data_IF_497924608183
#
_entry.id   IF_497924608183
#
_cell.length_a   1.000
_cell.length_b   1.000
_cell.length_c   1.000
_cell.angle_alpha   90.00
_cell.angle_beta   90.00
_cell.angle_gamma   90.00
#
_symmetry.space_group_name_H-M   'P 1'
#
loop_
_entity.id
_entity.type
_entity.pdbx_description
1 polymer ?
#
# COMPACT_ATOMS: atom_id res chain seq x y z
N UNK A 1 7.39 21.09 26.38
CA UNK A 1 6.77 19.79 26.79
C UNK A 1 6.46 19.28 24.74
N UNK A 2 7.19 18.55 25.11
CA UNK A 2 6.89 17.40 23.68
C UNK A 2 6.35 15.87 24.12
N UNK A 3 5.83 16.06 22.87
CA UNK A 3 5.06 14.45 22.99
C UNK A 3 6.05 13.51 23.73
N UNK A 4 7.31 14.01 24.88
CA UNK A 4 8.37 12.55 25.09
C UNK A 4 7.47 12.16 26.59
N UNK A 5 6.56 12.33 26.81
CA UNK A 5 5.76 11.50 27.65
C UNK A 5 4.41 10.90 27.38
N UNK A 6 4.52 10.23 26.33
CA UNK A 6 3.31 9.09 25.33
C UNK A 6 4.97 8.05 25.32
N UNK A 7 4.71 7.13 26.56
CA UNK A 7 5.55 6.00 26.53
C UNK A 7 4.51 5.20 25.80
N UNK A 8 5.21 4.24 24.84
CA UNK A 8 4.83 3.55 24.26
C UNK A 8 3.94 2.10 25.07
N UNK A 9 4.20 2.01 26.45
CA UNK A 9 3.21 1.38 27.44
C UNK A 9 1.91 2.12 27.00
N UNK A 10 1.95 3.13 27.70
CA UNK A 10 0.86 4.11 27.87
C UNK A 10 -0.33 3.99 26.48
N UNK A 11 0.09 3.99 25.44
CA UNK A 11 -0.51 3.80 24.21
C UNK A 11 -0.99 2.17 24.21
N UNK A 12 -0.28 1.14 24.31
CA UNK A 12 -0.88 -0.10 24.27
C UNK A 12 -2.07 -0.53 25.37
N UNK A 13 -2.20 0.19 26.44
CA UNK A 13 -3.03 0.31 27.60
C UNK A 13 -4.54 1.02 27.13
N UNK A 14 -3.90 1.89 26.34
CA UNK A 14 -5.07 2.93 25.98
C UNK A 14 -5.76 2.03 24.35
N UNK A 15 -4.85 1.28 23.42
CA UNK A 15 -5.74 0.24 22.56
C UNK A 15 -6.15 -1.02 22.80
N UNK A 16 -5.73 -1.44 24.31
CA UNK A 16 -6.29 -2.41 24.78
C UNK A 16 -7.79 -2.04 25.32
N UNK A 17 -8.12 -1.29 25.97
CA UNK A 17 -9.12 -0.60 26.20
C UNK A 17 -10.20 -0.26 25.16
N UNK A 18 -9.18 0.32 23.93
CA UNK A 18 -10.43 0.74 22.62
C UNK A 18 -11.08 -0.59 22.16
N UNK A 19 -10.09 -2.13 22.43
CA UNK A 19 -10.73 -3.02 21.57
C UNK A 19 -11.33 -3.66 22.36
N UNK A 20 -11.64 -3.96 24.13
CA UNK A 20 -12.60 -4.39 24.52
C UNK A 20 -13.51 -3.54 24.51
N UNK A 21 -13.93 -2.13 24.37
CA UNK A 21 -14.91 -1.39 24.54
C UNK A 21 -15.81 -1.63 22.94
N UNK A 22 -14.88 -1.43 21.83
CA UNK A 22 -15.47 -1.60 20.08
C UNK A 22 -15.27 -3.20 20.20
N UNK A 23 -15.21 -3.81 20.65
CA UNK A 23 -14.89 -5.27 19.93
C UNK A 23 -13.58 -5.26 18.84
N UNK A 24 -12.84 -6.71 18.87
CA UNK A 24 -12.02 -7.14 17.38
C UNK A 24 -13.22 -6.83 16.53
N UNK A 25 -14.10 -7.20 16.40
CA UNK A 25 -14.94 -7.70 15.10
C UNK A 25 -15.66 -6.33 14.67
N UNK A 26 -15.64 -5.06 15.38
CA UNK A 26 -16.14 -3.64 14.67
C UNK A 26 -14.59 -3.58 14.19
N UNK A 27 -13.46 -3.21 15.23
CA UNK A 27 -12.49 -2.83 14.26
C UNK A 27 -11.32 -3.58 13.68
N UNK A 28 -12.12 -5.08 13.28
CA UNK A 28 -11.54 -5.61 12.05
C UNK A 28 -12.24 -4.83 10.50
N UNK A 29 -13.34 -4.41 11.19
CA UNK A 29 -14.30 -4.11 9.84
C UNK A 29 -13.93 -2.81 9.38
N UNK A 30 -13.42 -2.14 10.39
CA UNK A 30 -13.37 -0.38 9.99
C UNK A 30 -12.02 -0.64 9.76
N UNK A 31 -11.28 -1.17 10.61
CA UNK A 31 -9.66 -1.20 10.03
C UNK A 31 -9.59 -1.83 8.68
N UNK A 32 -10.18 -2.79 8.67
CA UNK A 32 -9.68 -3.39 7.08
C UNK A 32 -10.04 -2.36 6.14
N UNK A 33 -11.15 -1.72 5.91
CA UNK A 33 -11.34 -0.34 4.86
C UNK A 33 -10.30 0.59 4.85
N UNK A 34 -10.18 0.95 5.86
CA UNK A 34 -9.31 2.10 6.42
C UNK A 34 -7.65 1.86 5.96
N UNK A 35 -7.03 0.20 6.77
CA UNK A 35 -5.88 0.15 6.34
C UNK A 35 -6.22 -0.63 4.88
N UNK A 36 -7.13 -0.67 4.16
CA UNK A 36 -6.74 -0.63 2.68
C UNK A 36 -6.62 0.45 2.12
N UNK A 37 -6.91 1.78 2.47
CA UNK A 37 -6.88 2.78 1.60
C UNK A 37 -5.66 3.47 2.14
N UNK A 38 -4.62 3.15 3.19
CA UNK A 38 -3.53 3.52 3.37
C UNK A 38 -2.94 3.35 2.78
N UNK A 39 -2.87 1.46 2.54
CA UNK A 39 -1.89 0.58 1.91
C UNK A 39 -1.97 0.84 0.81
N UNK A 40 -2.97 1.17 0.10
CA UNK A 40 -2.48 1.62 -1.35
C UNK A 40 -1.87 3.12 -1.44
N UNK A 41 -2.57 4.21 -0.36
CA UNK A 41 -1.52 4.93 -0.62
C UNK A 41 -0.17 5.49 -0.44
N UNK A 42 0.00 4.42 0.60
CA UNK A 42 1.69 4.12 0.46
C UNK A 42 2.51 3.70 -0.19
N UNK A 43 1.26 2.76 -1.52
CA UNK A 43 1.96 1.81 -2.62
C UNK A 43 2.06 3.29 -3.54
N UNK A 44 0.78 3.84 -4.08
CA UNK A 44 0.91 5.16 -4.70
C UNK A 44 2.27 6.07 -3.95
N UNK A 45 2.31 6.70 -3.48
CA UNK A 45 3.34 7.24 -3.20
C UNK A 45 4.60 6.57 -3.17
N UNK A 46 5.20 5.92 -2.89
CA UNK A 46 6.26 4.61 -3.13
C UNK A 46 6.79 4.63 -4.53
N UNK A 47 5.42 4.16 -5.25
CA UNK A 47 5.62 4.09 -6.85
C UNK A 47 6.30 5.70 -7.24
N UNK A 48 5.55 6.56 -6.91
CA UNK A 48 6.32 7.97 -7.57
C UNK A 48 7.42 8.41 -6.94
N UNK A 49 7.77 7.68 -5.90
CA UNK A 49 9.27 7.84 -5.29
C UNK A 49 10.59 6.98 -5.83
N UNK A 50 9.98 5.70 -6.49
CA UNK A 50 10.46 4.91 -6.91
C UNK A 50 10.86 5.29 -8.35
N UNK A 51 9.64 6.29 -9.21
CA UNK A 51 9.83 6.89 -10.39
C UNK A 51 10.58 7.77 -10.66
N UNK A 52 10.69 8.96 -9.86
CA UNK A 52 11.95 10.21 -9.28
C UNK A 52 13.16 9.74 -9.53
N UNK A 53 13.73 8.66 -8.84
CA UNK A 53 14.60 7.58 -8.64
C UNK A 53 15.59 6.80 -9.78
N UNK A 54 14.13 6.65 -10.70
CA UNK A 54 14.44 6.11 -12.13
C UNK A 54 14.24 6.88 -13.12
N UNK A 55 15.12 7.70 -13.20
CA UNK A 55 15.14 8.48 -14.39
C UNK A 55 15.86 7.50 -15.68
N UNK A 56 15.88 6.33 -15.78
CA UNK A 56 16.47 5.48 -16.85
C UNK A 56 15.93 4.86 -17.88
N UNK A 57 15.47 4.74 -19.04
CA UNK A 57 14.40 4.72 -19.73
C UNK A 57 14.62 3.18 -20.05
N UNK A 58 13.73 2.07 -19.24
CA UNK A 58 13.58 0.76 -19.66
C UNK A 58 12.45 0.80 -20.82
N UNK A 59 13.06 0.87 -21.88
CA UNK A 59 12.43 0.62 -23.32
C UNK A 59 10.99 -0.94 -22.90
N UNK A 60 10.08 -0.52 -22.74
CA UNK A 60 9.43 -2.18 -23.18
C UNK A 60 9.00 -2.23 -24.19
N UNK A 61 9.73 -3.34 -25.02
CA UNK A 61 9.33 -4.24 -26.32
C UNK A 61 7.73 -4.21 -26.23
N UNK A 62 6.95 -3.80 -26.77
CA UNK A 62 5.97 -4.04 -27.24
C UNK A 62 6.05 -5.41 -28.44
N UNK A 63 5.70 -6.66 -27.65
CA UNK A 63 5.68 -8.09 -28.52
C UNK A 63 4.57 -7.73 -29.40
N UNK A 64 4.61 -7.38 -30.39
CA UNK A 64 3.51 -6.95 -31.13
C UNK A 64 3.42 -8.51 -32.31
N UNK A 65 2.40 -9.73 -32.00
CA UNK A 65 2.27 -10.88 -32.42
C UNK A 65 1.95 -10.66 -33.66
N UNK A 66 2.68 -10.19 -34.78
CA UNK A 66 2.48 -10.17 -36.68
C UNK A 66 2.48 -12.23 -36.98
N UNK A 67 1.31 -11.84 -36.88
CA UNK A 67 1.08 -13.05 -37.93
C UNK A 67 1.35 -13.04 -39.53
N UNK A 68 2.14 -13.66 -40.27
CA UNK A 68 2.56 -13.65 -41.66
C UNK A 68 2.91 -15.38 -41.70
N UNK A 69 2.52 -15.89 -42.31
CA UNK A 69 2.08 -17.17 -42.37
C UNK A 69 2.27 -16.98 -44.06
N UNK A 70 3.08 -17.11 -45.07
CA UNK A 70 3.50 -17.27 -46.36
C UNK A 70 2.24 -17.49 -47.27
N UNK A 71 2.13 -17.56 -48.67
CA UNK A 71 2.24 -17.68 -49.44
C UNK A 71 2.84 -18.89 -50.01
N UNK A 72 2.24 -20.14 -50.28
CA UNK A 72 3.14 -21.37 -51.62
C UNK A 72 1.91 -21.22 -51.95
N UNK A 73 2.25 -20.98 -53.46
CA UNK A 73 1.75 -21.27 -54.73
C UNK A 73 2.87 -21.31 -55.98
#
# INVERSE_FOLDING_TARGET
MGFGGISIWSLLLILAIVILLFGTKKLRNVGGDLGGAIKNFKKSVKDEEAAQDKAEPENQIIEGKVTEEKDKV
#
